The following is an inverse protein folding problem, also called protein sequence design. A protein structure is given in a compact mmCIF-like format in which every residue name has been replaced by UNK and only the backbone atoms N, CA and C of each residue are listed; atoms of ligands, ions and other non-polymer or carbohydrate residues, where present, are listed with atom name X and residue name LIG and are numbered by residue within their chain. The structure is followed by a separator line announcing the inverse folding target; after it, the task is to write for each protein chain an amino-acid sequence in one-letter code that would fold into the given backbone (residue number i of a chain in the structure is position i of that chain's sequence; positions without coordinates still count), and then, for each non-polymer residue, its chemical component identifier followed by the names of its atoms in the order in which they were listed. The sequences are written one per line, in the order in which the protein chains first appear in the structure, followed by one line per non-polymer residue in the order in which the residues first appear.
data_IF_871444703394
#
_entry.id   IF_871444703394
#
_cell.length_a   1.000
_cell.length_b   1.000
_cell.length_c   1.000
_cell.angle_alpha   90.00
_cell.angle_beta   90.00
_cell.angle_gamma   90.00
#
_symmetry.space_group_name_H-M   'P 1'
#
loop_
_entity.id
_entity.type
_entity.pdbx_description
1 polymer ?
#
# COMPACT_ATOMS: atom_id res chain seq x y z
N UNK A 1 39.99 -18.41 19.15
CA UNK A 1 38.96 -17.57 19.02
C UNK A 1 37.77 -17.53 18.64
N UNK A 2 36.98 -16.15 20.09
CA UNK A 2 36.01 -15.84 20.49
C UNK A 2 35.28 -15.79 19.48
N UNK A 3 34.46 -16.69 19.00
CA UNK A 3 33.11 -16.24 18.36
C UNK A 3 32.92 -14.81 18.56
N UNK A 4 32.02 -14.01 17.99
CA UNK A 4 31.48 -12.78 18.15
C UNK A 4 29.28 -13.10 18.61
N UNK A 5 28.78 -13.22 19.12
CA UNK A 5 27.70 -13.65 19.47
C UNK A 5 26.98 -12.62 18.68
N UNK A 6 26.07 -13.34 18.02
CA UNK A 6 25.43 -12.90 16.74
C UNK A 6 24.26 -11.14 18.01
N UNK A 7 24.95 -9.81 17.32
CA UNK A 7 23.89 -8.83 18.19
C UNK A 7 22.51 -9.03 18.12
N UNK A 8 22.02 -9.39 19.15
CA UNK A 8 20.21 -9.56 18.95
C UNK A 8 19.68 -8.00 18.97
N UNK A 9 19.10 -7.81 17.59
CA UNK A 9 18.39 -6.27 17.31
C UNK A 9 17.18 -6.76 18.03
N UNK A 10 17.09 -5.25 19.29
CA UNK A 10 15.61 -5.52 19.42
C UNK A 10 14.46 -5.28 18.28
N UNK A 11 13.66 -6.00 18.49
CA UNK A 11 12.32 -5.63 17.33
C UNK A 11 12.04 -4.54 17.58
N UNK A 12 11.76 -4.22 18.68
CA UNK A 12 10.60 -2.49 18.84
C UNK A 12 11.93 -1.52 18.29
N UNK A 13 12.76 -1.74 17.59
CA UNK A 13 13.52 -0.80 16.67
C UNK A 13 13.01 -0.38 15.67
N UNK A 14 12.36 -1.89 14.87
CA UNK A 14 11.83 -1.52 13.64
C UNK A 14 9.81 -1.80 13.54
N UNK A 15 9.58 -1.87 14.66
CA UNK A 15 8.12 -1.84 14.43
C UNK A 15 7.62 -0.74 14.57
N UNK A 16 8.09 0.46 14.91
CA UNK A 16 7.19 1.83 14.20
C UNK A 16 7.13 2.29 13.02
N UNK A 17 8.44 1.69 12.64
CA UNK A 17 9.00 2.45 11.17
C UNK A 17 7.82 1.75 10.30
N UNK A 18 7.96 0.51 10.80
CA UNK A 18 7.06 -0.90 10.05
C UNK A 18 5.49 0.11 9.79
N UNK A 19 5.20 -0.02 11.21
CA UNK A 19 3.62 0.01 10.87
C UNK A 19 2.88 1.64 10.50
N UNK A 20 4.18 2.69 10.61
CA UNK A 20 4.15 4.00 9.43
C UNK A 20 4.22 3.77 8.29
N UNK A 21 5.11 3.50 8.03
CA UNK A 21 5.16 2.84 6.57
C UNK A 21 3.62 2.08 5.78
N UNK A 22 3.10 1.05 6.82
CA UNK A 22 1.99 0.48 6.24
C UNK A 22 0.57 1.22 6.53
N UNK A 23 0.73 2.10 7.30
CA UNK A 23 -0.10 3.59 7.62
C UNK A 23 -0.16 4.46 6.23
N UNK A 24 1.08 4.46 5.49
CA UNK A 24 0.67 5.51 4.30
C UNK A 24 0.44 5.36 2.96
N UNK A 25 0.15 3.84 2.66
CA UNK A 25 -0.62 3.62 1.52
C UNK A 25 -2.10 3.48 1.80
N UNK A 26 -2.66 3.23 3.08
CA UNK A 26 -3.62 2.83 3.58
C UNK A 26 -4.54 4.46 3.67
N UNK A 27 -3.82 5.30 4.16
CA UNK A 27 -4.41 6.83 4.11
C UNK A 27 -4.51 7.19 3.23
N UNK A 28 -3.32 6.77 1.80
CA UNK A 28 -3.29 8.10 0.72
C UNK A 28 -4.82 6.74 -0.73
N UNK A 29 -4.89 5.71 -0.01
CA UNK A 29 -6.25 5.11 -0.80
C UNK A 29 -7.49 5.52 0.04
N UNK A 30 -7.81 5.52 0.64
CA UNK A 30 -8.66 5.26 2.05
C UNK A 30 -9.31 7.11 2.25
N UNK A 31 -8.41 7.90 2.18
CA UNK A 31 -8.81 9.18 2.86
C UNK A 31 -8.17 10.33 1.35
N UNK A 32 -7.13 10.29 1.01
CA UNK A 32 -6.52 11.04 0.25
C UNK A 32 -6.90 11.17 -0.97
N UNK A 33 -6.78 10.24 -1.93
CA UNK A 33 -7.61 9.67 -2.83
C UNK A 33 -9.11 10.39 -3.42
N UNK A 34 -10.05 10.46 -2.31
CA UNK A 34 -11.26 10.92 -2.05
C UNK A 34 -11.79 12.53 -2.05
N UNK A 35 -10.63 12.82 -0.91
CA UNK A 35 -10.21 14.49 -0.88
C UNK A 35 -9.61 14.76 -2.28
N UNK A 36 -8.83 14.04 -3.19
CA UNK A 36 -8.27 14.45 -4.32
C UNK A 36 -9.21 14.57 -5.35
N UNK A 37 -9.93 13.81 -5.22
CA UNK A 37 -11.04 13.54 -6.61
C UNK A 37 -12.29 14.65 -6.43
N UNK A 38 -12.73 14.91 -5.31
CA UNK A 38 -13.68 16.22 -4.65
C UNK A 38 -12.72 17.69 -4.64
N UNK A 39 -11.44 18.01 -4.92
CA UNK A 39 -10.77 18.93 -5.17
C UNK A 39 -10.75 19.17 -6.56
N UNK A 40 -10.66 18.06 -7.40
CA UNK A 40 -10.44 18.25 -8.89
C UNK A 40 -11.83 18.22 -9.47
N UNK A 41 -12.57 18.51 -8.96
CA UNK A 41 -14.15 18.70 -9.68
C UNK A 41 -15.01 17.27 -9.90
N UNK A 42 -14.51 16.19 -9.32
CA UNK A 42 -15.59 14.90 -9.69
C UNK A 42 -16.53 14.78 -8.84
N UNK A 43 -17.86 14.60 -9.49
CA UNK A 43 -18.89 14.16 -8.48
C UNK A 43 -18.94 12.89 -7.20
N UNK A 44 -19.82 13.58 -6.25
CA UNK A 44 -19.63 13.11 -5.27
C UNK A 44 -20.12 11.65 -5.22
N UNK A 45 -21.14 11.19 -6.66
CA UNK A 45 -21.50 9.99 -6.78
C UNK A 45 -20.87 9.21 -7.35
N UNK A 46 -19.83 9.41 -8.29
CA UNK A 46 -18.59 9.12 -9.15
C UNK A 46 -17.86 8.76 -7.88
N UNK A 47 -17.40 9.59 -7.23
CA UNK A 47 -16.43 9.10 -5.54
C UNK A 47 -16.98 7.90 -4.78
N UNK A 48 -17.65 8.17 -4.72
CA UNK A 48 -18.29 7.18 -4.01
C UNK A 48 -18.81 5.69 -4.41
N UNK A 49 -18.99 6.02 -5.76
CA UNK A 49 -19.40 4.53 -6.42
C UNK A 49 -17.48 3.84 -7.00
N UNK A 50 -16.60 4.68 -7.12
CA UNK A 50 -15.50 4.45 -7.80
C UNK A 50 -14.30 3.58 -6.57
N UNK A 51 -14.30 4.93 -5.55
CA UNK A 51 -13.75 4.80 -4.04
C UNK A 51 -13.75 3.87 -3.28
N UNK A 52 -15.39 3.24 -3.48
CA UNK A 52 -16.00 2.26 -2.07
C UNK A 52 -15.05 0.81 -2.49
N UNK A 53 -15.33 0.74 -4.22
CA UNK A 53 -14.07 -0.60 -4.04
C UNK A 53 -12.90 -0.98 -4.18
N UNK A 54 -12.07 0.44 -3.80
CA UNK A 54 -10.68 0.55 -3.28
C UNK A 54 -10.53 0.06 -1.86
N UNK A 55 -11.71 -0.48 -1.14
CA UNK A 55 -11.24 -1.37 0.09
C UNK A 55 -11.45 -2.77 -0.11
N UNK A 56 -12.02 -3.10 -1.35
CA UNK A 56 -11.86 -4.87 -1.53
C UNK A 56 -10.72 -5.61 -0.97
N UNK A 57 -9.34 -5.02 -2.15
CA UNK A 57 -8.05 -5.80 -1.41
C UNK A 57 -7.92 -6.25 0.08
N UNK A 58 -8.17 -5.71 0.90
CA UNK A 58 -8.47 -5.73 2.51
C UNK A 58 -9.30 -7.29 2.78
N UNK A 59 -10.22 -6.74 2.14
CA UNK A 59 -11.97 -7.68 2.38
C UNK A 59 -11.04 -9.00 1.78
N UNK A 60 -10.86 -9.29 0.81
CA UNK A 60 -10.27 -10.39 0.15
C UNK A 60 -8.81 -10.74 0.05
N UNK A 61 -8.23 -10.18 1.12
CA UNK A 61 -6.68 -10.26 1.05
C UNK A 61 -6.38 -12.50 1.77
N UNK A 62 -7.49 -12.63 2.64
CA UNK A 62 -7.57 -14.15 2.87
C UNK A 62 -7.26 -15.00 1.68
N UNK A 63 -7.36 -14.62 0.68
CA UNK A 63 -7.50 -15.74 -0.71
C UNK A 63 -5.75 -15.70 -1.03
N UNK A 64 -5.33 -14.55 -1.12
CA UNK A 64 -3.81 -15.11 -1.25
C UNK A 64 -3.08 -14.62 -0.08
N UNK A 65 -3.01 -14.45 1.01
CA UNK A 65 -2.22 -14.39 2.42
C UNK A 65 -1.51 -15.91 2.30
N UNK A 66 -1.82 -16.87 1.76
CA UNK A 66 -1.15 -18.07 2.26
C UNK A 66 -0.01 -17.87 1.40
N UNK A 67 0.00 -17.31 0.48
CA UNK A 67 0.94 -17.34 -0.98
C UNK A 67 1.68 -16.59 -0.63
N UNK A 68 1.28 -15.34 0.31
CA UNK A 68 2.58 -14.60 0.97
C UNK A 68 3.40 -15.26 1.75
N UNK A 69 2.76 -15.64 2.58
CA UNK A 69 3.53 -16.68 3.97
C UNK A 69 4.05 -18.04 3.69
N UNK A 70 3.91 -18.45 2.32
CA UNK A 70 4.60 -20.11 1.92
C UNK A 70 5.79 -19.51 0.85
N UNK A 71 5.50 -18.11 0.42
CA UNK A 71 6.53 -18.32 -0.40
C UNK A 71 7.50 -16.63 -0.19
N UNK A 72 9.03 -17.23 -0.16
CA UNK A 72 9.76 -15.86 0.12
C UNK A 72 10.07 -15.26 1.52
N UNK A 73 10.74 -14.65 1.89
CA UNK A 73 11.03 -14.11 2.93
C UNK A 73 10.25 -12.11 3.56
N UNK A 74 9.44 -12.84 4.63
CA UNK A 74 8.87 -11.23 5.21
C UNK A 74 9.52 -10.37 4.42
N UNK A 75 10.64 -9.88 5.08
CA UNK A 75 11.60 -9.12 4.53
C UNK A 75 11.84 -8.59 3.50
N UNK A 76 11.75 -9.39 1.94
CA UNK A 76 11.52 -9.82 1.07
C UNK A 76 10.31 -8.75 0.37
N UNK A 77 9.11 -8.85 1.23
CA UNK A 77 7.65 -8.83 0.86
C UNK A 77 7.27 -6.88 1.17
N UNK A 78 7.94 -7.18 2.27
CA UNK A 78 8.18 -5.98 3.02
C UNK A 78 8.98 -4.15 1.72
N UNK A 79 10.10 -4.82 1.48
CA UNK A 79 10.92 -3.86 0.79
C UNK A 79 10.56 -3.93 -0.53
N UNK A 80 9.60 -4.42 -1.06
CA UNK A 80 9.16 -4.97 -2.52
C UNK A 80 7.80 -4.12 -3.15
N UNK A 81 6.98 -4.20 -1.54
CA UNK A 81 5.93 -4.03 -1.64
C UNK A 81 6.05 -2.55 -1.07
N UNK A 82 7.18 -1.88 -0.24
CA UNK A 82 7.64 -0.34 -0.11
C UNK A 82 8.15 0.36 -1.78
N UNK A 83 8.81 -0.45 -2.04
CA UNK A 83 9.29 0.23 -3.43
C UNK A 83 7.97 0.26 -4.26
N UNK A 84 6.97 -0.75 -4.40
CA UNK A 84 6.05 -0.53 -5.34
C UNK A 84 5.06 0.29 -4.76
N UNK A 85 4.93 0.63 -3.89
CA UNK A 85 4.03 1.59 -3.47
C UNK A 85 4.53 3.05 -3.66
N UNK A 86 5.62 3.40 -3.40
CA UNK A 86 6.83 4.69 -3.92
C UNK A 86 6.56 4.84 -5.86
N UNK A 87 6.69 3.81 -6.03
CA UNK A 87 6.19 3.98 -7.78
C UNK A 87 5.52 3.98 -8.21
N UNK A 88 3.90 3.43 -7.91
CA UNK A 88 2.45 3.69 -7.91
C UNK A 88 2.01 5.11 -7.08
N UNK A 89 3.08 5.61 -6.07
CA UNK A 89 2.75 7.03 -5.45
C UNK A 89 3.50 8.06 -6.72
N UNK A 90 4.54 7.98 -7.32
CA UNK A 90 5.01 8.48 -8.51
C UNK A 90 4.33 8.34 -9.72
N UNK A 91 3.52 7.40 -10.09
CA UNK A 91 2.59 7.39 -11.78
C UNK A 91 1.08 8.37 -11.13
N UNK A 92 1.06 8.00 -10.02
CA UNK A 92 -0.49 8.71 -9.64
C UNK A 92 0.05 10.51 -9.52
N UNK A 93 1.58 10.68 -9.00
CA UNK A 93 1.53 12.19 -9.26
C UNK A 93 1.70 12.73 -10.60
N UNK A 94 2.32 11.63 -11.40
CA UNK A 94 2.72 12.03 -12.92
C UNK A 94 1.13 12.13 -14.25
N UNK A 95 0.24 11.03 -13.22
CA UNK A 95 -0.83 11.16 -14.14
C UNK A 95 -1.91 12.34 -13.57
N UNK A 96 -1.77 13.05 -12.74
CA UNK A 96 -3.01 13.99 -12.14
C UNK A 96 -2.93 15.25 -13.64
N UNK A 97 -1.66 15.18 -14.34
CA UNK A 97 -2.04 16.46 -15.19
C UNK A 97 -2.60 15.82 -16.90
N UNK A 98 -2.95 14.54 -16.79
CA UNK A 98 -3.21 13.96 -18.03
C UNK A 98 -4.66 14.52 -18.66
N UNK A 99 -5.42 14.36 -19.46
CA UNK A 99 -7.07 14.52 -19.83
C UNK A 99 -7.68 13.52 -19.07
N UNK A 100 -7.39 12.57 -18.95
CA UNK A 100 -7.79 11.03 -18.05
C UNK A 100 -7.19 10.61 -16.80
N UNK A 101 -6.84 11.95 -15.89
CA UNK A 101 -6.46 11.82 -14.68
C UNK A 101 -7.14 10.76 -13.97
N UNK A 102 -8.80 11.17 -13.55
CA UNK A 102 -9.62 9.98 -13.06
C UNK A 102 -8.85 8.46 -13.23
N UNK A 103 -9.35 8.44 -14.38
CA UNK A 103 -8.89 6.77 -14.62
C UNK A 103 -7.54 6.21 -14.37
N UNK A 104 -6.43 7.20 -14.95
CA UNK A 104 -5.34 6.67 -14.45
C UNK A 104 -4.89 6.35 -12.63
N UNK A 105 -5.48 7.44 -12.37
CA UNK A 105 -4.91 7.45 -10.61
C UNK A 105 -6.14 6.74 -10.15
N UNK A 106 -6.95 6.19 -10.39
CA UNK A 106 -8.21 5.15 -9.77
C UNK A 106 -7.23 4.01 -10.20
N UNK A 107 -7.07 3.64 -10.96
CA UNK A 107 -5.77 2.37 -11.41
C UNK A 107 -5.05 2.09 -10.88
N UNK A 108 -3.96 3.31 -10.81
CA UNK A 108 -3.05 3.36 -9.37
C UNK A 108 -3.09 2.74 -8.13
N UNK A 109 -3.97 3.74 -7.70
CA UNK A 109 -4.91 3.39 -6.15
C UNK A 109 -5.45 2.18 -6.02
N UNK A 110 -6.01 1.88 -6.56
CA UNK A 110 -6.17 -0.27 -6.98
C UNK A 110 -4.84 -0.52 -6.66
N UNK A 111 -3.84 -0.55 -7.61
CA UNK A 111 -2.23 -1.28 -7.49
C UNK A 111 -1.88 -0.96 -6.22
N UNK A 112 -2.33 0.34 -5.98
CA UNK A 112 -1.90 0.90 -4.37
C UNK A 112 -2.47 0.18 -3.28
N UNK A 113 -3.65 -0.28 -3.09
CA UNK A 113 -4.54 -1.17 -2.15
C UNK A 113 -3.93 -2.42 -2.47
N UNK A 114 -3.77 -3.15 -3.19
CA UNK A 114 -3.53 -4.11 -3.60
C UNK A 114 -1.66 -4.09 -2.74
N UNK A 115 -0.81 -3.78 -3.12
CA UNK A 115 0.56 -3.70 -2.37
C UNK A 115 -0.01 -3.32 -0.71
N UNK A 116 -0.53 -2.46 -0.67
CA UNK A 116 -1.09 -2.09 0.91
C UNK A 116 -1.36 -3.66 1.49
N UNK A 117 -2.53 -4.16 1.20
CA UNK A 117 -3.21 -5.29 1.41
C UNK A 117 -1.73 -6.24 1.69
N UNK A 118 -0.72 -6.54 0.55
CA UNK A 118 0.07 -7.56 0.57
C UNK A 118 1.22 -7.09 1.52
N UNK A 119 1.60 -5.74 2.00
CA UNK A 119 2.28 -5.14 2.76
C UNK A 119 2.00 -5.71 3.91
N UNK A 120 0.75 -5.04 4.96
CA UNK A 120 0.28 -5.56 5.47
C UNK A 120 0.24 -7.54 6.41
N UNK A 121 -0.27 -8.06 5.25
CA UNK A 121 -0.01 -9.86 5.55
C UNK A 121 1.87 -9.76 5.75
N UNK A 122 2.74 -8.99 5.35
CA UNK A 122 3.97 -9.46 5.88
C UNK A 122 4.47 -8.88 6.37
N UNK A 123 3.59 -7.69 6.97
CA UNK A 123 4.05 -6.88 8.39
C UNK A 123 3.69 -7.63 9.36
N UNK A 124 2.37 -8.07 9.71
CA UNK A 124 1.48 -8.56 10.57
C UNK A 124 1.17 -10.21 10.85
N UNK A 125 1.53 -10.98 9.81
CA UNK A 125 1.55 -12.27 9.74
C UNK A 125 3.34 -12.76 10.15
#
# INVERSE_FOLDING_TARGET
MTASKPAVRNPWAWVPSLYLAESIPYVMVMTVSVIMYKRLGISNTDIALYTSWLYLPWVIKPLWSPFVDMFKTKRLWILTMQALIGAVLACVALTIPASQFFQYTLAFFWLMAFCSATHDIAADG
#
